data_IF_251960556167
#
_entry.id   IF_251960556167
#
_cell.length_a   1.000
_cell.length_b   1.000
_cell.length_c   1.000
_cell.angle_alpha   90.00
_cell.angle_beta   90.00
_cell.angle_gamma   90.00
#
_symmetry.space_group_name_H-M   'P 1'
#
loop_
_entity.id
_entity.type
_entity.pdbx_description
1 polymer ?
#
# COMPACT_ATOMS: atom_id res chain seq x y z
N UNK A 1 -9.26 8.09 8.80
CA UNK A 1 -9.34 6.19 8.08
C UNK A 1 -7.77 6.21 9.21
N UNK A 2 -6.58 6.55 9.08
CA UNK A 2 -5.74 6.35 10.23
C UNK A 2 -5.96 5.67 11.57
N UNK A 3 -6.47 6.91 12.50
CA UNK A 3 -6.95 6.71 13.23
C UNK A 3 -8.25 5.20 13.69
N UNK A 4 -8.55 4.48 12.78
CA UNK A 4 -9.76 3.54 12.73
C UNK A 4 -8.41 2.80 12.93
N UNK A 5 -7.90 2.57 12.68
CA UNK A 5 -6.79 1.31 12.75
C UNK A 5 -6.90 0.54 14.17
N UNK A 6 -6.77 1.87 15.09
CA UNK A 6 -6.77 0.99 16.27
C UNK A 6 -7.88 0.47 17.27
N UNK A 7 -8.86 1.78 16.80
CA UNK A 7 -10.34 0.95 16.83
C UNK A 7 -10.04 -0.59 16.39
N UNK A 8 -10.07 -0.75 14.82
CA UNK A 8 -10.59 -1.63 14.23
C UNK A 8 -9.93 -2.76 14.44
N UNK A 9 -8.59 -2.59 15.35
CA UNK A 9 -7.94 -3.75 15.76
C UNK A 9 -8.34 -4.20 16.92
N UNK A 10 -8.53 -2.80 17.97
CA UNK A 10 -8.85 -3.51 19.90
C UNK A 10 -9.71 -3.93 19.89
N UNK A 11 -10.70 -3.18 18.96
CA UNK A 11 -12.24 -3.17 19.60
C UNK A 11 -13.34 -3.69 19.46
N UNK A 12 -12.38 -5.08 17.79
CA UNK A 12 -13.14 -6.19 17.27
C UNK A 12 -12.48 -7.32 17.83
N UNK A 13 -13.31 -8.28 18.20
CA UNK A 13 -12.68 -9.55 18.43
C UNK A 13 -12.67 -10.40 17.58
N UNK A 14 -13.16 -10.13 16.30
CA UNK A 14 -13.44 -10.59 15.14
C UNK A 14 -11.52 -10.77 14.45
N UNK A 15 -11.00 -9.73 14.83
CA UNK A 15 -9.68 -9.29 14.10
C UNK A 15 -8.46 -10.05 15.19
N UNK A 16 -9.08 -9.58 16.53
CA UNK A 16 -7.81 -9.70 17.25
C UNK A 16 -6.91 -11.42 17.04
N UNK A 17 -7.89 -12.33 17.19
CA UNK A 17 -7.04 -13.89 16.90
C UNK A 17 -6.21 -13.73 15.67
N UNK A 18 -6.72 -13.10 14.23
CA UNK A 18 -5.86 -13.23 12.62
C UNK A 18 -4.92 -12.09 12.87
N UNK A 19 -4.61 -11.29 13.50
CA UNK A 19 -3.54 -10.63 13.57
C UNK A 19 -1.95 -10.82 13.97
N UNK A 20 -1.55 -11.65 13.60
CA UNK A 20 -0.17 -12.14 13.49
C UNK A 20 0.23 -12.85 12.36
N UNK A 21 1.11 -13.35 12.53
CA UNK A 21 2.57 -14.17 11.50
C UNK A 21 1.48 -16.10 11.16
N UNK A 22 0.39 -16.07 11.98
CA UNK A 22 0.22 -17.70 11.74
C UNK A 22 -1.19 -16.83 10.89
N UNK A 23 -1.73 -16.17 10.49
CA UNK A 23 -2.61 -15.79 9.94
C UNK A 23 -2.55 -14.95 8.43
N UNK A 24 -1.49 -13.96 9.03
CA UNK A 24 -1.13 -13.00 7.86
C UNK A 24 0.33 -13.39 7.28
N UNK A 25 0.15 -13.53 5.78
CA UNK A 25 1.43 -13.82 4.73
C UNK A 25 2.13 -12.23 4.24
N UNK A 26 0.91 -11.48 4.48
CA UNK A 26 2.19 -9.75 4.05
C UNK A 26 1.15 -8.84 4.19
N UNK A 27 1.80 -7.78 4.79
CA UNK A 27 0.85 -6.10 4.93
C UNK A 27 1.44 -5.22 3.64
N UNK A 28 0.60 -4.95 3.09
CA UNK A 28 1.27 -3.53 1.95
C UNK A 28 0.77 -2.18 2.33
N UNK A 29 1.08 -1.63 2.55
CA UNK A 29 1.34 0.09 3.02
C UNK A 29 1.26 0.79 1.62
N UNK A 30 0.38 1.38 0.84
CA UNK A 30 0.51 1.91 -0.56
C UNK A 30 0.57 3.24 -0.27
N UNK A 31 1.30 4.08 -1.18
CA UNK A 31 1.04 5.76 -1.44
C UNK A 31 1.07 6.11 -2.83
N UNK A 32 0.17 6.73 -3.41
CA UNK A 32 0.12 6.93 -5.02
C UNK A 32 -0.18 8.21 -5.35
N UNK A 33 0.26 8.85 -6.15
CA UNK A 33 0.20 10.36 -6.56
C UNK A 33 0.22 10.03 -8.12
N UNK A 34 -0.74 10.63 -8.64
CA UNK A 34 -1.31 10.30 -10.03
C UNK A 34 -0.59 12.18 -10.97
N UNK A 35 -0.12 13.11 -10.40
CA UNK A 35 0.81 14.01 -10.51
C UNK A 35 1.90 13.85 -10.40
N UNK A 36 3.33 14.60 -11.01
CA UNK A 36 4.78 14.52 -10.84
C UNK A 36 5.14 15.12 -9.62
N UNK A 37 6.02 15.90 -9.84
CA UNK A 37 6.92 17.00 -9.24
C UNK A 37 6.14 17.99 -9.78
N UNK A 38 5.19 18.37 -10.72
CA UNK A 38 4.84 19.70 -10.87
C UNK A 38 5.25 21.12 -10.85
N UNK A 39 6.27 21.53 -11.28
CA UNK A 39 7.81 22.30 -11.60
C UNK A 39 8.55 22.21 -10.09
N UNK A 40 8.36 21.37 -8.91
CA UNK A 40 8.98 21.86 -7.66
C UNK A 40 9.26 20.60 -7.69
N UNK A 41 10.64 20.28 -8.97
CA UNK A 41 11.25 19.47 -8.80
C UNK A 41 12.71 19.42 -7.96
N UNK A 42 13.32 20.23 -8.44
CA UNK A 42 14.55 20.79 -7.79
C UNK A 42 14.51 20.16 -5.92
N UNK A 43 12.89 20.79 -5.26
CA UNK A 43 13.00 21.01 -4.24
C UNK A 43 12.78 19.36 -3.61
N UNK A 44 12.15 18.59 -4.03
CA UNK A 44 12.08 17.02 -4.23
C UNK A 44 12.98 16.15 -4.32
N UNK A 45 14.50 16.92 -5.38
CA UNK A 45 15.50 16.14 -6.08
C UNK A 45 16.43 16.30 -4.33
N UNK A 46 16.15 16.78 -3.57
CA UNK A 46 17.20 17.05 -2.09
C UNK A 46 16.93 15.82 -1.49
N UNK A 47 15.39 15.31 -1.16
CA UNK A 47 15.34 14.26 -0.40
C UNK A 47 14.48 13.46 -1.14
N UNK A 48 14.04 13.35 -2.23
CA UNK A 48 13.22 11.71 -2.86
C UNK A 48 12.53 10.99 -2.17
N UNK A 49 11.96 10.07 -2.35
CA UNK A 49 10.52 9.49 -2.23
C UNK A 49 10.52 8.99 -1.06
N UNK A 50 11.43 8.36 -0.72
CA UNK A 50 11.52 7.51 0.93
C UNK A 50 11.54 8.75 1.73
N UNK A 51 12.21 9.78 1.70
CA UNK A 51 12.31 10.94 2.82
C UNK A 51 10.96 11.51 2.88
N UNK A 52 10.36 12.10 1.58
CA UNK A 52 9.43 12.56 1.82
C UNK A 52 7.78 11.66 1.93
N UNK A 53 8.04 10.52 2.19
CA UNK A 53 6.17 9.84 2.02
C UNK A 53 6.78 8.48 2.66
N UNK A 54 7.67 8.09 2.94
CA UNK A 54 7.90 6.06 3.43
C UNK A 54 8.54 6.27 4.64
N UNK A 55 9.22 7.22 4.91
CA UNK A 55 9.96 7.34 6.22
C UNK A 55 8.84 7.99 7.21
N UNK A 56 8.19 8.80 7.12
CA UNK A 56 7.24 9.28 8.04
C UNK A 56 5.70 8.60 7.60
N UNK A 57 4.87 9.11 6.50
CA UNK A 57 3.35 8.63 6.71
C UNK A 57 3.58 7.25 6.42
N UNK A 58 4.06 6.54 5.84
CA UNK A 58 3.82 4.78 5.57
C UNK A 58 4.18 4.21 6.78
N UNK A 59 5.79 4.52 7.35
CA UNK A 59 5.84 4.01 8.59
C UNK A 59 5.15 4.27 9.92
N UNK A 60 4.62 5.61 9.93
CA UNK A 60 3.46 5.70 10.63
C UNK A 60 2.20 4.52 10.79
N UNK A 61 1.73 4.60 9.47
CA UNK A 61 0.69 3.84 9.21
C UNK A 61 1.03 2.57 9.75
N UNK A 62 2.47 1.72 9.21
CA UNK A 62 2.79 1.17 9.69
C UNK A 62 3.04 0.30 11.37
N UNK A 63 3.63 1.13 12.16
CA UNK A 63 3.02 1.24 13.46
C UNK A 63 2.11 1.31 13.91
N UNK A 64 1.27 1.64 13.57
CA UNK A 64 -0.73 1.59 13.99
C UNK A 64 -1.11 0.14 13.70
N UNK A 65 -0.41 -0.45 12.65
CA UNK A 65 -0.95 -1.89 12.02
C UNK A 65 -0.05 -2.57 12.85
N UNK A 66 1.23 -2.62 13.24
CA UNK A 66 2.39 -3.70 13.64
C UNK A 66 2.20 -3.67 15.66
N UNK A 67 1.78 -2.77 16.19
CA UNK A 67 1.69 -2.66 17.47
C UNK A 67 1.55 -3.33 18.69
N UNK A 68 1.45 -3.62 19.28
CA UNK A 68 0.70 -4.95 20.64
C UNK A 68 -0.47 -3.74 20.75
N UNK A 69 -1.04 -4.22 21.81
CA UNK A 69 -1.91 -3.54 22.54
C UNK A 69 -1.98 -3.04 23.17
N UNK A 70 -1.99 -1.30 23.72
CA UNK A 70 -1.61 -0.95 24.60
C UNK A 70 -2.19 -0.62 25.49
N UNK A 71 -1.79 -0.34 26.82
CA UNK A 71 -2.45 -0.08 28.13
C UNK A 71 -3.71 0.21 28.09
N UNK A 72 -3.58 1.45 27.16
CA UNK A 72 -4.91 2.37 27.50
C UNK A 72 -5.06 2.93 26.55
N UNK A 73 -5.64 4.17 26.14
CA UNK A 73 -5.92 5.02 24.62
C UNK A 73 -5.07 6.08 25.16
N UNK A 74 -4.45 6.62 26.14
CA UNK A 74 -3.56 7.26 26.41
C UNK A 74 -2.50 7.96 25.59
N UNK A 75 -1.70 8.95 25.24
CA UNK A 75 -1.27 9.48 23.88
C UNK A 75 0.15 8.59 24.51
N UNK A 76 0.72 8.22 25.42
CA UNK A 76 2.11 7.86 26.17
C UNK A 76 1.92 5.95 25.53
N UNK A 77 1.25 5.27 25.86
CA UNK A 77 0.45 4.03 25.95
C UNK A 77 0.98 3.77 24.23
N UNK A 78 -0.15 4.79 23.51
CA UNK A 78 0.03 4.22 22.54
C UNK A 78 1.18 4.51 21.83
N UNK A 79 2.26 5.63 22.38
CA UNK A 79 3.63 5.74 21.00
C UNK A 79 4.45 5.32 21.49
N UNK A 80 4.47 4.23 23.10
CA UNK A 80 5.19 3.54 23.56
C UNK A 80 5.31 1.94 22.68
N UNK A 81 3.89 1.70 22.30
CA UNK A 81 4.01 0.77 21.69
C UNK A 81 4.47 0.80 20.23
N UNK A 82 4.10 1.94 19.53
CA UNK A 82 4.96 2.14 18.27
C UNK A 82 5.98 2.42 18.00
N UNK A 83 7.22 2.60 19.11
CA UNK A 83 8.69 2.90 19.27
C UNK A 83 8.99 1.46 19.58
N UNK A 84 7.94 0.64 20.09
CA UNK A 84 8.59 -0.81 20.30
C UNK A 84 8.53 -1.85 18.91
N UNK A 85 8.07 -1.34 17.81
CA UNK A 85 7.69 -1.90 17.12
C UNK A 85 9.21 -1.37 16.55
N UNK A 86 9.42 -0.08 16.02
CA UNK A 86 10.58 0.59 15.58
C UNK A 86 11.77 -0.23 15.99
N UNK A 87 11.71 0.15 17.44
CA UNK A 87 13.17 -1.37 18.29
C UNK A 87 12.89 -2.64 17.47
N UNK A 88 12.10 -3.13 17.38
CA UNK A 88 12.21 -4.72 16.38
C UNK A 88 12.25 -4.49 14.78
N UNK A 89 12.41 -3.45 14.33
CA UNK A 89 12.51 -3.30 12.77
C UNK A 89 13.98 -3.25 12.50
N UNK A 90 14.22 -4.39 11.73
CA UNK A 90 15.87 -4.08 10.93
C UNK A 90 15.98 -2.93 10.47
N UNK A 91 17.22 -2.61 10.48
CA UNK A 91 17.74 -1.44 9.11
C UNK A 91 17.25 -1.57 7.81
N UNK A 92 16.91 -0.83 7.25
CA UNK A 92 16.37 -1.29 5.46
C UNK A 92 17.50 -1.42 4.63
N UNK A 93 18.13 -2.08 4.13
CA UNK A 93 19.06 -2.79 3.06
C UNK A 93 18.86 -2.55 1.75
N UNK A 94 19.91 -2.09 0.77
CA UNK A 94 19.76 -2.37 -0.45
C UNK A 94 18.84 -3.13 -1.32
N UNK A 95 19.38 -4.44 -0.72
CA UNK A 95 18.39 -5.95 -1.38
C UNK A 95 16.99 -5.97 -0.90
N UNK A 96 16.52 -5.13 -0.10
CA UNK A 96 15.43 -4.93 0.53
C UNK A 96 14.20 -3.92 0.01
N UNK A 97 15.27 -3.00 -1.05
CA UNK A 97 14.55 -1.76 -1.83
C UNK A 97 14.57 -1.91 -3.48
N UNK A 98 13.32 -1.14 -4.05
CA UNK A 98 13.72 -1.20 -5.28
C UNK A 98 13.14 0.11 -5.57
N UNK A 99 13.79 0.92 -5.94
CA UNK A 99 13.81 2.21 -6.61
C UNK A 99 13.65 2.62 -7.95
N UNK A 100 12.77 3.37 -8.31
CA UNK A 100 12.35 3.85 -9.78
C UNK A 100 12.07 6.01 -9.79
N UNK A 101 12.28 5.76 -10.84
CA UNK A 101 12.24 7.28 -11.61
C UNK A 101 11.02 7.40 -12.85
N UNK A 102 10.05 8.88 -12.75
CA UNK A 102 9.29 8.51 -13.83
C UNK A 102 10.01 9.37 -15.15
N UNK A 103 9.69 8.57 -15.75
CA UNK A 103 9.82 8.74 -17.43
C UNK A 103 8.77 9.27 -18.32
N UNK A 104 8.83 10.16 -19.17
CA UNK A 104 7.99 10.81 -20.14
C UNK A 104 7.21 9.79 -20.37
N UNK A 105 5.55 9.69 -21.27
CA UNK A 105 4.87 8.92 -21.64
C UNK A 105 4.42 9.28 -22.73
N UNK A 106 4.76 9.38 -23.82
CA UNK A 106 4.43 9.72 -25.69
C UNK A 106 3.07 9.90 -25.46
N UNK A 107 1.76 8.73 -24.97
CA UNK A 107 0.99 8.47 -25.20
C UNK A 107 -0.29 9.32 -24.36
N UNK A 108 0.41 9.88 -23.34
CA UNK A 108 -0.30 11.24 -22.82
C UNK A 108 0.15 12.55 -22.77
N UNK A 109 1.55 12.51 -23.22
CA UNK A 109 2.01 13.98 -23.58
C UNK A 109 3.22 14.50 -21.94
N UNK A 110 2.42 13.52 -21.02
CA UNK A 110 3.36 13.89 -19.73
C UNK A 110 4.91 14.31 -19.57
N UNK A 111 5.66 14.97 -18.74
CA UNK A 111 6.97 15.13 -19.17
C UNK A 111 7.52 14.08 -18.26
N UNK A 112 8.71 13.57 -18.45
CA UNK A 112 9.10 12.69 -17.28
C UNK A 112 9.80 13.36 -16.09
N UNK A 113 10.92 12.91 -15.20
CA UNK A 113 11.04 13.96 -14.12
C UNK A 113 12.40 14.95 -14.45
N UNK A 114 13.37 14.41 -15.30
CA UNK A 114 14.48 15.04 -16.04
C UNK A 114 13.95 16.31 -17.03
N UNK A 115 12.71 15.62 -17.13
CA UNK A 115 12.45 17.07 -18.29
C UNK A 115 11.84 18.34 -17.57
N UNK A 116 11.59 18.31 -16.05
CA UNK A 116 11.88 19.61 -14.99
C UNK A 116 12.96 20.61 -15.24
N UNK A 117 13.23 21.90 -15.54
CA UNK A 117 14.49 22.36 -15.14
C UNK A 117 14.54 22.98 -14.01
N UNK A 118 14.10 23.00 -12.90
CA UNK A 118 14.41 22.60 -11.63
C UNK A 118 15.42 21.29 -11.54
N UNK A 119 14.98 20.32 -11.80
CA UNK A 119 15.91 18.68 -11.93
C UNK A 119 17.58 19.10 -12.15
N UNK A 120 18.40 18.92 -11.67
CA UNK A 120 19.30 18.28 -12.23
C UNK A 120 20.05 17.38 -13.36
N UNK A 121 19.92 17.78 -14.70
CA UNK A 121 19.86 16.49 -15.74
C UNK A 121 20.54 15.41 -15.79
N UNK A 122 20.96 14.95 -14.65
CA UNK A 122 21.76 13.90 -14.02
C UNK A 122 21.08 13.17 -12.83
N UNK A 123 20.27 13.64 -12.16
CA UNK A 123 19.67 13.36 -10.89
C UNK A 123 19.29 11.70 -11.03
N UNK A 124 19.38 11.22 -10.00
CA UNK A 124 19.23 9.77 -10.11
C UNK A 124 18.37 9.73 -8.99
N UNK A 125 17.29 10.51 -8.08
CA UNK A 125 16.88 10.74 -6.90
C UNK A 125 15.26 9.99 -7.22
N UNK A 126 15.17 9.02 -6.15
CA UNK A 126 13.72 8.30 -6.56
C UNK A 126 12.61 9.08 -6.29
N UNK A 127 11.67 8.73 -7.59
CA UNK A 127 10.22 9.26 -7.54
C UNK A 127 8.97 8.39 -6.99
N UNK A 128 9.37 6.84 -7.42
CA UNK A 128 9.26 5.67 -6.92
C UNK A 128 10.23 4.75 -5.36
N UNK A 129 9.39 4.26 -4.51
CA UNK A 129 10.46 2.59 -4.13
C UNK A 129 9.20 1.59 -3.91
N UNK A 130 9.39 1.06 -3.78
CA UNK A 130 8.68 -0.46 -3.03
C UNK A 130 10.48 -0.79 -1.71
N UNK A 131 9.84 -0.90 -0.82
CA UNK A 131 10.75 -1.72 0.54
C UNK A 131 9.99 -2.83 1.19
N UNK A 132 10.92 -4.02 1.43
CA UNK A 132 10.25 -5.03 2.75
C UNK A 132 11.04 -4.45 3.61
N UNK A 133 10.08 -4.40 4.94
CA UNK A 133 10.20 -4.18 6.43
C UNK A 133 9.99 -4.98 6.76
N UNK A 134 10.50 -5.72 8.00
CA UNK A 134 10.42 -6.72 8.69
C UNK A 134 10.54 -6.22 10.36
N UNK A 135 9.39 -6.87 11.48
CA UNK A 135 9.58 -6.54 12.78
C UNK A 135 9.93 -7.96 13.64
N UNK A 136 11.28 -7.70 13.97
CA UNK A 136 11.50 -9.32 14.77
C UNK A 136 10.94 -9.08 16.31
N UNK A 137 9.50 -9.16 16.26
CA UNK A 137 8.84 -10.03 17.49
C UNK A 137 8.19 -10.80 17.25
N UNK A 138 7.44 -11.95 18.11
CA UNK A 138 6.77 -13.24 17.97
C UNK A 138 5.71 -12.69 17.13
N UNK A 139 4.82 -11.72 17.10
CA UNK A 139 4.11 -11.59 16.16
C UNK A 139 3.55 -11.43 15.28
N UNK A 140 5.25 -11.06 14.44
CA UNK A 140 5.49 -10.42 13.46
C UNK A 140 6.43 -11.26 12.48
N UNK A 141 7.01 -11.98 13.49
CA UNK A 141 8.27 -12.89 12.61
C UNK A 141 8.23 -13.62 10.96
N UNK A 142 9.04 -13.09 10.49
CA UNK A 142 8.59 -13.52 9.07
C UNK A 142 7.69 -13.29 8.10
N UNK A 143 7.15 -12.01 8.63
CA UNK A 143 6.04 -11.37 7.63
C UNK A 143 6.42 -9.98 7.60
N UNK A 144 6.60 -10.31 5.77
CA UNK A 144 7.25 -8.77 5.07
C UNK A 144 6.09 -7.70 5.44
N UNK A 145 6.39 -6.14 6.15
CA UNK A 145 5.82 -5.35 5.20
C UNK A 145 6.58 -4.45 4.33
N UNK A 146 5.66 -4.74 3.79
CA UNK A 146 5.67 -4.29 1.95
C UNK A 146 5.42 -2.77 1.67
N UNK A 147 6.29 -2.15 1.47
CA UNK A 147 5.79 -0.40 1.87
C UNK A 147 5.95 -0.09 0.51
N UNK A 148 5.22 0.90 -0.43
CA UNK A 148 4.99 1.70 -1.64
C UNK A 148 4.48 3.04 -1.98
N UNK A 149 5.69 3.71 -2.58
CA UNK A 149 5.47 5.27 -2.48
C UNK A 149 5.48 5.45 -3.87
N UNK A 150 4.97 6.21 -4.80
CA UNK A 150 5.43 6.71 -6.09
C UNK A 150 4.63 8.22 -6.38
N UNK A 151 4.95 9.21 -7.38
CA UNK A 151 4.53 9.75 -7.86
C UNK A 151 4.33 9.59 -9.25
N UNK A 152 3.67 10.34 -10.03
CA UNK A 152 3.74 9.80 -11.47
C UNK A 152 3.02 8.68 -12.10
N UNK A 153 2.35 8.17 -11.31
CA UNK A 153 1.24 6.65 -11.20
C UNK A 153 -0.16 6.86 -12.04
N UNK A 154 -0.84 5.90 -11.73
CA UNK A 154 -2.07 5.84 -12.54
C UNK A 154 -2.81 6.69 -11.88
N UNK A 155 -3.17 6.79 -10.37
CA UNK A 155 -4.12 6.97 -9.61
C UNK A 155 -3.47 7.67 -8.50
N UNK A 156 -5.06 8.42 -7.47
CA UNK A 156 -3.99 8.23 -6.28
C UNK A 156 -5.01 7.77 -5.70
N UNK A 157 -3.90 7.65 -4.13
CA UNK A 157 -4.39 6.42 -3.11
C UNK A 157 -3.53 5.99 -2.38
N UNK A 158 -4.13 6.07 -0.97
CA UNK A 158 -3.51 5.47 0.20
C UNK A 158 -4.03 4.19 0.24
N UNK A 159 -3.48 3.27 0.93
CA UNK A 159 -4.02 2.17 1.35
C UNK A 159 -3.17 1.27 2.03
N UNK A 160 -3.88 0.55 3.11
CA UNK A 160 -3.48 -0.72 3.55
C UNK A 160 -4.25 -2.03 3.22
N UNK A 161 -3.48 -2.71 3.01
CA UNK A 161 -4.16 -4.70 2.31
C UNK A 161 -3.70 -5.23 3.31
N UNK A 162 -3.90 -5.91 4.08
CA UNK A 162 -3.77 -7.18 4.33
C UNK A 162 -3.24 -8.34 4.68
N UNK A 163 -2.61 -8.83 3.79
CA UNK A 163 -3.16 -10.24 2.81
C UNK A 163 -2.94 -11.48 4.00
N UNK A 164 -4.52 -12.24 3.94
CA UNK A 164 -4.15 -13.45 4.53
C UNK A 164 -3.23 -14.50 4.12
N UNK A 165 -2.87 -15.92 4.90
CA UNK A 165 -2.28 -17.05 4.52
C UNK A 165 -3.23 -17.97 3.23
N UNK A 166 -3.17 -19.06 2.42
CA UNK A 166 -3.66 -19.50 1.76
C UNK A 166 -4.88 -20.43 2.84
N UNK A 167 -5.77 -21.12 2.54
CA UNK A 167 -6.94 -21.98 2.68
C UNK A 167 -5.97 -23.34 3.22
N UNK A 168 -5.48 -24.27 4.18
CA UNK A 168 -5.09 -25.07 4.29
C UNK A 168 -6.21 -26.26 4.04
N UNK A 169 -5.65 -27.04 2.69
CA UNK A 169 -6.20 -28.20 2.54
C UNK A 169 -8.07 -28.21 1.73
N UNK A 170 -7.33 -27.31 0.76
CA UNK A 170 -8.97 -26.78 -0.07
C UNK A 170 -9.80 -27.79 -0.32
N UNK A 171 -10.67 -28.33 -0.69
CA UNK A 171 -11.65 -28.86 -0.98
C UNK A 171 -12.37 -28.47 -2.62
N UNK A 172 -12.36 -27.07 -2.91
CA UNK A 172 -12.80 -26.32 -3.99
C UNK A 172 -11.63 -26.48 -4.68
N UNK A 173 -11.96 -26.47 -6.34
CA UNK A 173 -11.16 -26.74 -7.45
C UNK A 173 -10.02 -26.19 -7.10
N UNK A 174 -8.67 -26.28 -7.70
CA UNK A 174 -7.24 -25.89 -7.37
C UNK A 174 -7.63 -24.47 -8.78
N UNK A 175 -6.53 -23.50 -7.84
CA UNK A 175 -6.73 -22.04 -8.58
C UNK A 175 -8.17 -21.77 -8.29
N UNK A 176 -9.42 -22.31 -7.46
CA UNK A 176 -10.77 -21.15 -7.29
C UNK A 176 -10.82 -20.93 -6.04
N UNK A 177 -9.99 -20.91 -4.48
CA UNK A 177 -9.41 -20.20 -3.62
C UNK A 177 -8.18 -19.39 -3.79
N UNK A 178 -8.88 -17.90 -3.50
CA UNK A 178 -8.17 -16.99 -3.37
C UNK A 178 -7.65 -16.29 -1.57
N UNK A 179 -6.33 -15.59 -1.47
CA UNK A 179 -6.33 -15.33 -0.27
C UNK A 179 -7.04 -13.89 0.09
N UNK A 180 -7.75 -14.25 1.44
CA UNK A 180 -8.42 -12.65 1.60
C UNK A 180 -7.63 -12.01 2.13
N UNK A 181 -8.09 -10.80 1.88
CA UNK A 181 -7.52 -9.59 2.28
C UNK A 181 -7.98 -8.52 3.08
N UNK A 182 -7.82 -7.81 4.04
CA UNK A 182 -8.51 -6.35 4.73
C UNK A 182 -8.19 -5.65 4.17
N UNK A 183 -8.87 -4.72 3.83
CA UNK A 183 -8.42 -3.78 2.64
C UNK A 183 -9.09 -2.22 3.71
N UNK A 184 -7.94 -0.96 4.07
CA UNK A 184 -8.15 0.14 4.36
C UNK A 184 -7.84 1.20 3.40
N UNK A 185 -9.04 1.41 3.04
CA UNK A 185 -8.50 2.65 2.04
C UNK A 185 -8.38 4.04 2.63
N UNK A 186 -7.04 4.85 3.11
CA UNK A 186 -7.17 5.88 3.67
C UNK A 186 -7.64 7.20 2.53
N UNK A 187 -7.33 7.03 1.71
CA UNK A 187 -7.97 8.28 0.49
C UNK A 187 -7.74 7.72 -0.88
N UNK A 188 -8.42 8.69 -2.18
CA UNK A 188 -9.79 8.90 -1.70
C UNK A 188 -10.76 7.79 -1.42
N UNK A 189 -12.09 8.14 -1.24
CA UNK A 189 -13.19 7.36 -1.04
C UNK A 189 -12.90 6.61 0.35
N UNK A 190 -12.84 6.83 1.61
CA UNK A 190 -12.25 6.25 2.91
C UNK A 190 -13.32 5.04 2.88
N UNK A 191 -12.76 3.92 2.97
CA UNK A 191 -13.82 2.69 3.20
C UNK A 191 -12.45 1.44 3.57
N UNK A 192 -13.26 0.56 4.37
CA UNK A 192 -13.16 -0.52 4.61
C UNK A 192 -13.37 -2.01 4.08
N UNK A 193 -13.26 -2.80 3.72
CA UNK A 193 -13.46 -4.02 3.12
C UNK A 193 -12.21 -4.85 3.39
N UNK A 194 -13.18 -6.54 3.28
CA UNK A 194 -12.81 -7.49 3.77
C UNK A 194 -13.51 -8.43 2.48
N UNK A 195 -11.79 -8.73 1.29
CA UNK A 195 -12.14 -9.81 0.49
C UNK A 195 -12.07 -11.12 1.14
N UNK A 196 -12.88 -11.77 0.25
CA UNK A 196 -13.32 -13.55 0.84
C UNK A 196 -14.04 -14.13 -0.46
N UNK A 197 -14.38 -15.82 -0.30
CA UNK A 197 -14.33 -16.53 -1.40
C UNK A 197 -16.04 -16.48 -0.79
N UNK A 198 -17.06 -16.48 -1.82
CA UNK A 198 -18.14 -16.88 -1.37
C UNK A 198 -18.93 -18.15 -2.67
N UNK A 199 -20.63 -18.65 -2.33
CA UNK A 199 -20.65 -19.34 -3.06
C UNK A 199 -20.85 -18.42 -4.43
N UNK A 200 -20.47 -18.68 -6.33
CA UNK A 200 -21.22 -17.92 -7.10
C UNK A 200 -22.35 -18.16 -7.09
N UNK A 201 -23.25 -16.94 -6.74
CA UNK A 201 -24.68 -16.77 -7.54
C UNK A 201 -25.21 -17.72 -8.94
N UNK A 202 -26.70 -18.39 -8.27
CA UNK A 202 -26.95 -19.39 -9.33
C UNK A 202 -26.58 -20.68 -8.71
N UNK A 203 -26.94 -22.05 -9.69
CA UNK A 203 -27.26 -23.44 -9.67
C UNK A 203 -25.82 -24.57 -8.99
N UNK A 204 -24.87 -23.56 -9.51
CA UNK A 204 -23.59 -23.91 -9.35
C UNK A 204 -22.82 -24.39 -7.62
N UNK A 205 -21.93 -24.38 -7.47
CA UNK A 205 -21.03 -24.57 -6.09
C UNK A 205 -19.75 -24.42 -6.49
N UNK A 206 -19.21 -23.24 -7.67
CA UNK A 206 -18.11 -22.75 -7.63
C UNK A 206 -18.43 -21.30 -6.78
N UNK A 207 -16.58 -21.31 -6.20
CA UNK A 207 -16.65 -20.30 -5.53
C UNK A 207 -16.04 -19.14 -6.40
N UNK A 208 -16.40 -17.64 -5.96
CA UNK A 208 -16.30 -16.73 -6.30
C UNK A 208 -15.08 -15.22 -5.28
N UNK A 209 -14.62 -14.32 -5.89
CA UNK A 209 -13.71 -13.57 -5.04
C UNK A 209 -15.08 -12.26 -4.69
N UNK A 210 -15.30 -12.16 -3.77
CA UNK A 210 -16.15 -10.72 -3.27
C UNK A 210 -15.81 -10.06 -1.76
N UNK A 211 -16.76 -9.03 -1.89
CA UNK A 211 -16.29 -7.98 -0.44
C UNK A 211 -17.39 -7.96 0.59
N UNK A 212 -17.01 -8.20 1.85
CA UNK A 212 -17.60 -7.15 2.69
C UNK A 212 -17.30 -5.90 2.92
N UNK A 213 -18.30 -4.91 2.47
CA UNK A 213 -18.30 -3.31 2.47
C UNK A 213 -18.44 -2.26 3.36
N UNK A 214 -17.92 -1.43 3.98
CA UNK A 214 -17.96 -0.05 4.51
C UNK A 214 -17.40 0.95 3.81
N UNK A 215 -17.95 1.81 2.65
CA UNK A 215 -17.85 3.07 2.25
C UNK A 215 -18.23 4.19 3.00
N UNK A 216 -17.38 4.74 3.60
CA UNK A 216 -17.73 5.85 4.36
C UNK A 216 -18.85 6.79 3.72
N UNK A 217 -18.58 7.49 2.36
CA UNK A 217 -19.17 8.67 2.02
C UNK A 217 -20.97 8.00 1.90
N UNK A 218 -20.82 6.32 1.51
CA UNK A 218 -22.63 5.82 1.16
C UNK A 218 -23.16 5.72 2.74
N UNK A 219 -22.10 5.09 3.67
CA UNK A 219 -22.84 4.74 5.05
C UNK A 219 -23.29 6.32 6.13
N UNK A 220 -22.59 7.22 5.44
CA UNK A 220 -22.27 8.17 6.29
C UNK A 220 -22.21 9.41 5.87
N UNK A 221 -23.93 9.60 5.05
CA UNK A 221 -23.89 10.75 4.04
C UNK A 221 -23.78 11.68 4.04
N UNK A 222 -24.03 12.16 5.67
CA UNK A 222 -24.34 13.65 6.50
C UNK A 222 -23.20 13.88 7.29
N UNK A 223 -22.20 13.07 7.14
CA UNK A 223 -20.96 13.15 7.89
C UNK A 223 -19.65 14.00 7.21
N UNK A 224 -19.61 15.58 7.11
CA UNK A 224 -18.37 15.65 6.96
C UNK A 224 -17.33 15.66 7.95
N UNK A 225 -16.06 14.46 7.27
CA UNK A 225 -14.77 14.13 7.11
C UNK A 225 -14.14 15.73 7.57
N UNK A 226 -13.11 15.69 8.97
CA UNK A 226 -12.74 17.12 9.03
C UNK A 226 -11.12 16.56 8.67
N UNK A 227 -10.50 18.16 7.52
CA UNK A 227 -9.19 17.52 7.17
C UNK A 227 -7.86 17.09 8.34
N UNK A 228 -7.17 16.79 7.74
CA UNK A 228 -5.72 16.21 8.69
C UNK A 228 -5.76 17.22 9.94
N UNK A 229 -5.46 19.04 9.19
CA UNK A 229 -5.08 19.76 9.81
C UNK A 229 -5.98 20.52 10.80
N UNK A 230 -7.42 20.36 10.06
CA UNK A 230 -8.45 20.46 11.15
C UNK A 230 -8.23 19.96 12.33
N UNK A 231 -8.31 18.38 12.20
CA UNK A 231 -7.93 17.44 13.95
C UNK A 231 -6.96 17.48 14.62
N UNK A 232 -5.85 18.16 14.03
CA UNK A 232 -4.17 17.88 14.63
C UNK A 232 -4.46 19.37 15.26
N UNK A 233 -5.12 20.46 14.96
CA UNK A 233 -4.83 21.60 15.32
C UNK A 233 -5.47 21.84 16.44
N UNK A 234 -6.47 20.79 16.66
CA UNK A 234 -7.37 20.78 17.78
C UNK A 234 -6.79 19.79 18.59
N UNK A 235 -6.32 18.98 18.28
CA UNK A 235 -5.57 17.93 19.14
C UNK A 235 -4.38 18.98 19.86
N UNK A 236 -3.83 19.89 19.13
CA UNK A 236 -2.85 20.79 19.78
C UNK A 236 -3.44 21.38 21.14
N UNK A 237 -4.57 21.90 21.14
CA UNK A 237 -5.52 22.95 21.71
C UNK A 237 -6.51 21.87 23.13
N UNK A 238 -6.38 20.59 22.77
CA UNK A 238 -6.72 20.27 23.86
C UNK A 238 -5.71 19.32 24.61
N UNK A 239 -4.54 19.42 24.08
CA UNK A 239 -3.32 18.68 24.89
C UNK A 239 -3.49 17.03 24.32
N UNK A 240 -4.07 16.61 23.51
CA UNK A 240 -3.75 15.84 22.92
C UNK A 240 -2.44 15.45 22.13
N UNK A 241 -1.64 14.55 22.26
CA UNK A 241 -0.34 14.17 21.68
C UNK A 241 -0.13 12.70 20.96
N UNK A 242 -1.74 12.20 20.69
CA UNK A 242 -1.73 10.73 20.48
C UNK A 242 -1.01 10.76 18.82
N UNK A 243 -1.65 11.50 18.27
CA UNK A 243 -1.15 11.91 16.57
C UNK A 243 0.11 12.45 16.39
N UNK A 244 1.08 13.06 17.41
CA UNK A 244 2.15 13.87 16.74
C UNK A 244 3.46 12.65 17.26
N UNK A 245 4.72 12.54 16.41
CA UNK A 245 5.43 12.10 16.55
C UNK A 245 6.82 12.30 17.81
N UNK A 246 6.62 11.34 18.52
CA UNK A 246 7.41 11.62 19.64
C UNK A 246 9.05 11.50 19.13
N UNK A 247 10.05 12.25 19.99
CA UNK A 247 11.58 12.44 19.92
C UNK A 247 12.39 10.98 19.78
N UNK A 248 11.62 9.72 20.07
CA UNK A 248 12.08 8.37 20.13
C UNK A 248 11.86 7.87 19.30
N UNK A 249 10.92 8.29 18.43
CA UNK A 249 9.66 7.67 17.70
C UNK A 249 10.81 7.82 16.23
N UNK A 250 11.00 9.31 16.03
CA UNK A 250 11.57 10.01 15.04
C UNK A 250 13.17 9.24 15.14
N UNK A 251 13.84 9.12 16.04
CA UNK A 251 15.01 8.77 15.68
C UNK A 251 15.16 7.48 15.32
N UNK A 252 14.19 6.23 15.86
CA UNK A 252 14.39 4.91 15.43
C UNK A 252 13.60 4.74 14.35
N UNK A 253 12.57 5.56 13.63
CA UNK A 253 12.28 5.79 12.10
C UNK A 253 13.73 6.27 11.52
N UNK A 254 13.94 6.93 11.51
CA UNK A 254 15.96 7.14 10.86
C UNK A 254 16.86 5.81 11.12
N UNK A 255 16.49 5.99 12.14
CA UNK A 255 17.87 4.34 12.23
C UNK A 255 17.62 3.41 10.89
N UNK A 256 15.96 3.57 10.88
CA UNK A 256 15.58 2.17 10.52
C UNK A 256 15.87 2.10 8.58
N UNK A 257 15.87 3.81 8.29
CA UNK A 257 15.92 4.15 6.43
C UNK A 257 17.49 4.72 6.38
N UNK A 258 18.18 4.70 7.60
CA UNK A 258 19.31 5.96 6.88
C UNK A 258 20.43 4.91 6.04
N UNK A 259 20.58 3.60 6.58
CA UNK A 259 21.76 2.83 5.87
C UNK A 259 21.59 2.56 4.04
N UNK A 260 19.98 2.80 4.14
CA UNK A 260 19.67 1.99 2.70
C UNK A 260 19.75 3.91 1.99
N UNK A 261 19.47 4.97 2.99
CA UNK A 261 19.85 6.07 1.82
C UNK A 261 20.80 6.76 1.91
N UNK A 262 21.68 6.04 2.75
CA UNK A 262 23.56 6.28 2.29
C UNK A 262 23.77 5.62 1.33
N UNK A 263 22.92 4.55 1.08
CA UNK A 263 24.17 3.33 0.46
C UNK A 263 23.49 4.15 -1.15
N UNK A 264 22.32 4.61 -1.19
CA UNK A 264 21.69 4.48 -2.38
C UNK A 264 22.41 5.71 -3.26
N UNK A 265 22.58 7.20 -2.55
CA UNK A 265 23.68 8.12 -2.21
C UNK A 265 25.15 7.78 -2.80
N UNK A 266 25.71 7.14 -1.92
CA UNK A 266 27.10 6.53 -1.86
C UNK A 266 27.55 6.04 -3.08
N UNK A 267 26.80 4.80 -3.47
CA UNK A 267 26.78 3.53 -4.48
C UNK A 267 25.92 4.73 -5.69
N UNK A 268 25.44 5.63 -5.77
CA UNK A 268 24.59 6.58 -7.02
C UNK A 268 23.66 4.86 -7.76
N UNK A 269 23.21 4.23 -6.89
CA UNK A 269 22.16 3.17 -7.75
C UNK A 269 21.23 4.02 -8.40
N UNK A 270 21.18 3.59 -10.04
CA UNK A 270 20.26 3.98 -11.20
C UNK A 270 18.83 3.93 -10.44
N UNK A 271 17.94 4.59 -10.68
CA UNK A 271 16.75 4.09 -10.25
C UNK A 271 15.96 3.47 -11.78
N UNK A 272 15.35 2.69 -11.71
CA UNK A 272 14.38 1.88 -12.64
C UNK A 272 13.43 2.88 -13.63
N UNK A 273 13.53 3.42 -14.38
CA UNK A 273 12.69 3.86 -15.53
C UNK A 273 11.47 3.36 -15.31
N UNK A 274 10.22 4.09 -15.19
CA UNK A 274 8.93 3.77 -15.71
C UNK A 274 8.00 5.18 -15.91
N UNK A 275 6.90 5.01 -16.83
CA UNK A 275 6.39 5.54 -18.14
C UNK A 275 5.21 6.74 -16.62
N UNK A 276 5.50 7.78 -16.92
CA UNK A 276 3.98 8.50 -16.17
C UNK A 276 2.89 7.92 -16.61
N UNK A 277 2.04 7.13 -15.79
CA UNK A 277 0.64 7.31 -15.33
C UNK A 277 0.60 5.82 -15.23
N UNK A 278 1.83 4.83 -15.12
CA UNK A 278 1.73 3.90 -15.20
C UNK A 278 1.26 3.08 -13.60
N UNK A 279 0.74 1.67 -13.58
CA UNK A 279 0.32 1.37 -12.12
C UNK A 279 0.71 0.96 -11.26
N UNK A 280 1.71 0.27 -11.48
CA UNK A 280 2.80 -0.32 -10.14
C UNK A 280 3.68 0.54 -10.30
N UNK A 281 4.51 1.61 -11.02
CA UNK A 281 6.17 1.40 -11.32
C UNK A 281 6.79 1.18 -12.22
N UNK A 282 8.15 0.42 -11.67
CA UNK A 282 8.68 -0.30 -12.49
C UNK A 282 8.22 -1.72 -12.45
N UNK A 283 8.53 -2.60 -13.32
CA UNK A 283 8.02 -3.95 -13.17
C UNK A 283 8.61 -4.86 -12.37
N UNK A 284 10.01 -4.48 -11.96
CA UNK A 284 11.39 -4.76 -10.83
C UNK A 284 10.28 -4.66 -9.43
N UNK A 285 9.46 -3.54 -9.75
CA UNK A 285 8.52 -3.61 -8.14
C UNK A 285 7.62 -4.53 -7.87
N UNK A 286 7.05 -5.37 -8.84
CA UNK A 286 6.20 -5.94 -8.92
C UNK A 286 6.40 -7.93 -9.05
N UNK A 287 7.97 -7.66 -9.57
CA UNK A 287 8.37 -8.81 -8.79
C UNK A 287 8.96 -8.91 -7.40
N UNK A 288 9.62 -7.60 -7.04
CA UNK A 288 10.24 -7.85 -5.62
C UNK A 288 8.82 -8.18 -5.00
N UNK A 289 7.78 -7.42 -4.83
CA UNK A 289 6.95 -7.72 -4.18
C UNK A 289 6.35 -9.52 -4.07
N UNK A 290 6.39 -10.14 -5.24
CA UNK A 290 6.03 -11.46 -5.75
C UNK A 290 6.89 -12.31 -5.16
N UNK A 291 8.03 -12.00 -4.72
CA UNK A 291 9.04 -12.54 -3.91
C UNK A 291 9.20 -12.72 -2.65
N UNK A 292 8.47 -12.04 -1.86
CA UNK A 292 8.07 -11.40 -0.84
C UNK A 292 6.50 -12.01 -0.79
N UNK A 293 5.93 -13.11 -1.23
CA UNK A 293 4.56 -13.72 -1.13
C UNK A 293 3.49 -12.54 -1.28
N UNK A 294 3.36 -11.48 -1.76
CA UNK A 294 2.45 -10.99 -2.21
C UNK A 294 1.73 -11.37 -3.36
N UNK A 295 0.56 -11.88 -3.53
CA UNK A 295 -0.15 -12.67 -4.79
C UNK A 295 -1.38 -11.47 -5.01
N UNK A 296 -0.77 -11.37 -6.48
CA UNK A 296 -2.24 -10.56 -7.25
C UNK A 296 -3.12 -11.06 -8.01
N UNK A 297 -4.37 -11.78 -7.80
CA UNK A 297 -5.35 -12.31 -8.27
C UNK A 297 -5.75 -11.83 -10.17
N UNK A 298 -5.76 -10.72 -9.72
CA UNK A 298 -6.37 -9.86 -11.12
C UNK A 298 -7.35 -10.25 -11.75
N UNK A 299 -8.63 -11.11 -10.78
CA UNK A 299 -9.99 -11.56 -11.17
C UNK A 299 -10.65 -10.65 -10.36
N UNK A 300 -10.15 -9.73 -9.28
CA UNK A 300 -11.37 -9.01 -8.17
C UNK A 300 -11.13 -7.80 -9.02
N UNK A 301 -12.73 -7.45 -9.01
CA UNK A 301 -12.64 -5.72 -9.48
C UNK A 301 -13.16 -4.89 -8.50
N UNK A 302 -12.82 -3.86 -7.73
CA UNK A 302 -13.61 -3.35 -6.49
C UNK A 302 -14.70 -2.59 -7.52
N UNK A 303 -16.08 -2.40 -7.06
CA UNK A 303 -16.86 -1.90 -7.81
C UNK A 303 -17.06 -0.20 -7.02
N UNK A 304 -16.19 0.10 -6.24
CA UNK A 304 -16.61 1.37 -5.67
C UNK A 304 -15.28 2.39 -5.59
N UNK A 305 -14.67 1.39 -6.92
CA UNK A 305 -13.12 2.97 -7.10
C UNK A 305 -13.37 3.60 -7.97
N UNK A 306 -12.84 4.81 -7.57
CA UNK A 306 -13.38 5.97 -8.69
C UNK A 306 -12.47 6.20 -10.27
N UNK A 307 -11.58 5.19 -10.31
CA UNK A 307 -11.44 4.93 -12.03
C UNK A 307 -12.16 4.23 -12.90
N UNK A 308 -12.94 5.07 -14.00
CA UNK A 308 -13.87 4.74 -15.03
C UNK A 308 -13.30 3.70 -15.89
N UNK A 309 -12.25 2.91 -15.37
CA UNK A 309 -11.84 1.70 -16.15
C UNK A 309 -12.38 0.85 -15.92
N UNK A 310 -13.50 0.63 -17.33
CA UNK A 310 -14.07 -0.86 -17.16
C UNK A 310 -13.22 -1.54 -17.46
N UNK A 311 -13.75 -2.81 -17.68
CA UNK A 311 -13.19 -4.97 -17.68
C UNK A 311 -12.18 -4.15 -19.08
N UNK A 312 -11.26 -4.61 -18.59
CA UNK A 312 -10.05 -4.74 -20.25
C UNK A 312 -10.77 -6.23 -20.85
N UNK A 313 -11.20 -6.27 -21.71
CA UNK A 313 -11.74 -7.24 -22.92
C UNK A 313 -10.51 -7.87 -22.90
N UNK A 314 -10.01 -9.16 -22.15
CA UNK A 314 -9.23 -10.43 -22.59
C UNK A 314 -8.80 -10.21 -24.63
N UNK A 315 -8.41 -10.02 -25.46
CA UNK A 315 -8.50 -10.81 -26.82
C UNK A 315 -9.11 -11.78 -26.42
N UNK A 316 -10.21 -12.35 -26.99
CA UNK A 316 -11.09 -13.11 -27.38
C UNK A 316 -10.61 -13.81 -28.22
N UNK A 317 -10.14 -15.52 -28.22
CA UNK A 317 -9.54 -16.37 -29.19
C UNK A 317 -10.09 -16.06 -30.37
N UNK A 318 -9.58 -15.94 -31.41
CA UNK A 318 -9.74 -15.83 -32.76
C UNK A 318 -10.77 -17.79 -33.08
N UNK A 319 -11.99 -17.65 -33.03
CA UNK A 319 -13.04 -18.83 -33.42
C UNK A 319 -12.63 -18.41 -34.95
N UNK A 320 -12.04 -20.00 -35.40
CA UNK A 320 -12.18 -20.16 -36.75
C UNK A 320 -13.40 -20.14 -37.18
N UNK A 321 -13.45 -19.43 -38.44
CA UNK A 321 -14.89 -19.61 -39.67
C UNK A 321 -14.76 -20.54 -40.40
N UNK A 322 -15.31 -21.98 -39.34
CA UNK A 322 -15.54 -22.90 -40.49
C UNK A 322 -17.43 -23.09 -40.46
N UNK A 323 -18.16 -22.66 -41.60
CA UNK A 323 -19.46 -22.85 -42.17
C UNK A 323 -19.63 -23.96 -41.86
N UNK A 324 -20.52 -24.97 -41.47
CA UNK A 324 -21.18 -26.04 -42.06
C UNK A 324 -21.72 -26.27 -43.04
N UNK A 325 -21.76 -27.51 -43.56
CA UNK A 325 -22.21 -27.75 -44.92
C UNK A 325 -23.66 -28.50 -44.80
N UNK A 326 -24.74 -27.63 -45.57
CA UNK A 326 -25.76 -27.96 -45.87
C UNK A 326 -26.30 -28.76 -46.27
N UNK A 327 -27.02 -29.54 -45.08
CA UNK A 327 -27.53 -31.06 -45.87
C UNK A 327 -29.23 -30.79 -45.58
N UNK A 328 -29.85 -31.60 -46.64
CA UNK A 328 -31.30 -31.73 -47.28
C UNK A 328 -32.47 -30.28 -47.02
#
# INVERSE_FOLDING_TARGET
MVQNVVVLRFANRVFSPLWNRDNIANVVVTFKENFGTEGRGGYFDEFGIIRDVMQNHLLQILCLIAMERPISMEANDIRDEKVKVLRCMRPLSLDDVVVGQYVADPENGKPGYLDDPTVPAGSITPTYAVAALYVDNERWQGVPFIVRAGKALNEKKCEVRIQFKDVIADILPSGAVHRNELVLRVQPNEAVYMKLMTKRPGMGFGAEETELDLTYNRRFTDLKLPDAYERLLLDVLVGSQINFVRTDELREAWRVFTPALHALESQRVAPHPYPYGVRNGPPQADEFMRRLGFTFSGQYFYPHGGSGAGPVKQPSDRATDSKPPKLA
#
